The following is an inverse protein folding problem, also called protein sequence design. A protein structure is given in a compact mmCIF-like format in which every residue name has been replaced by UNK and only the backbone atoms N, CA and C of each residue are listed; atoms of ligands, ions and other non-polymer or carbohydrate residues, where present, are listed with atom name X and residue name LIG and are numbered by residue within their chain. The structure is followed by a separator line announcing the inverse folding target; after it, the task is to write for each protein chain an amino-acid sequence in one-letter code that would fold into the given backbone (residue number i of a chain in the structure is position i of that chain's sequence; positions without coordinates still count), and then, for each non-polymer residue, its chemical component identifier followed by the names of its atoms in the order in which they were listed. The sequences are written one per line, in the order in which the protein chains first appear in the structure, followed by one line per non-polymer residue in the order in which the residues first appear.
data_IF_167800738945
#
_entry.id   IF_167800738945
#
_cell.length_a   1.000
_cell.length_b   1.000
_cell.length_c   1.000
_cell.angle_alpha   90.00
_cell.angle_beta   90.00
_cell.angle_gamma   90.00
#
_symmetry.space_group_name_H-M   'P 1'
#
loop_
_entity.id
_entity.type
_entity.pdbx_description
1 polymer ?
#
# COMPACT_ATOMS: atom_id res chain seq x y z
N UNK A 1 -20.04 32.93 18.14
CA UNK A 1 -18.66 33.81 17.92
C UNK A 1 -18.96 34.51 19.21
N UNK A 2 -17.79 34.76 19.33
CA UNK A 2 -17.78 34.84 21.07
C UNK A 2 -16.78 36.47 21.14
N UNK A 3 -17.23 37.40 21.76
CA UNK A 3 -15.66 38.86 21.26
C UNK A 3 -15.67 39.14 20.33
N UNK A 4 -16.42 40.26 20.08
CA UNK A 4 -16.30 41.09 18.54
C UNK A 4 -15.91 42.26 18.87
N UNK A 5 -14.41 43.12 18.80
CA UNK A 5 -14.05 44.48 19.10
C UNK A 5 -13.71 45.46 17.95
N UNK A 6 -14.00 46.33 17.76
CA UNK A 6 -13.59 47.46 17.75
C UNK A 6 -12.58 48.04 17.88
N UNK A 7 -11.62 48.23 16.82
CA UNK A 7 -10.43 48.86 17.29
C UNK A 7 -9.95 49.58 16.02
N UNK A 8 -9.61 51.30 16.72
CA UNK A 8 -9.13 52.06 15.89
C UNK A 8 -7.55 51.54 15.59
N UNK A 9 -7.55 51.80 13.85
CA UNK A 9 -5.96 51.60 13.25
C UNK A 9 -5.02 52.85 14.00
N UNK A 10 -3.96 52.31 13.41
CA UNK A 10 -2.70 53.30 13.71
C UNK A 10 -3.04 54.43 12.89
N UNK A 11 -2.91 56.03 13.29
CA UNK A 11 -3.32 57.00 12.45
C UNK A 11 -3.20 57.16 10.74
N UNK A 12 -3.90 57.41 9.93
CA UNK A 12 -3.36 57.91 8.84
C UNK A 12 -5.13 57.86 8.29
N UNK A 13 -5.66 59.26 8.72
CA UNK A 13 -6.44 59.75 7.82
C UNK A 13 -7.60 59.17 7.52
N UNK A 14 -7.96 57.60 7.91
CA UNK A 14 -8.99 56.89 7.09
C UNK A 14 -10.11 56.39 8.41
N UNK A 15 -11.41 57.22 8.27
CA UNK A 15 -13.32 56.86 9.21
C UNK A 15 -13.02 55.11 8.95
N UNK A 16 -12.20 54.60 8.44
CA UNK A 16 -12.54 53.23 8.48
C UNK A 16 -11.89 52.52 9.82
N UNK A 17 -12.81 51.99 10.29
CA UNK A 17 -12.78 51.35 12.03
C UNK A 17 -12.54 49.31 11.87
N UNK A 18 -11.27 49.35 12.62
CA UNK A 18 -11.25 47.47 12.74
C UNK A 18 -12.10 46.62 13.35
N UNK A 19 -12.63 45.98 12.79
CA UNK A 19 -13.46 44.86 13.47
C UNK A 19 -12.72 43.72 13.43
N UNK A 20 -12.41 43.07 14.62
CA UNK A 20 -11.81 41.99 15.02
C UNK A 20 -12.81 41.24 15.77
N UNK A 21 -12.99 40.11 15.56
CA UNK A 21 -13.63 38.84 16.36
C UNK A 21 -13.15 37.39 16.25
N UNK A 22 -13.06 37.12 17.57
CA UNK A 22 -12.33 35.94 17.75
C UNK A 22 -13.45 34.54 17.59
N UNK A 23 -13.71 33.51 16.69
CA UNK A 23 -14.17 32.42 16.29
C UNK A 23 -13.36 31.37 16.94
N UNK A 24 -14.57 30.24 17.69
CA UNK A 24 -14.16 28.82 17.89
C UNK A 24 -15.13 28.15 16.85
N UNK A 25 -14.43 27.71 16.21
CA UNK A 25 -15.25 26.68 15.04
C UNK A 25 -14.76 25.45 15.62
N UNK A 26 -16.28 24.36 15.75
CA UNK A 26 -15.68 22.96 16.33
C UNK A 26 -15.90 22.35 15.10
N UNK A 27 -14.58 21.88 13.80
CA UNK A 27 -14.87 21.09 12.99
C UNK A 27 -15.73 19.47 13.09
N UNK A 28 -16.64 19.00 13.25
CA UNK A 28 -16.37 17.56 12.86
C UNK A 28 -16.07 16.83 12.09
N UNK A 29 -14.89 16.06 12.40
CA UNK A 29 -14.24 15.63 11.79
C UNK A 29 -15.27 14.51 11.02
N UNK A 30 -16.08 14.66 9.60
CA UNK A 30 -16.97 13.65 8.80
C UNK A 30 -15.49 12.37 8.26
N UNK A 31 -15.67 11.45 9.08
CA UNK A 31 -14.96 10.01 8.95
C UNK A 31 -15.62 9.58 7.27
N UNK A 32 -15.43 10.05 6.46
CA UNK A 32 -15.73 9.04 4.82
C UNK A 32 -15.52 7.69 5.86
N UNK A 33 -16.05 6.49 5.26
CA UNK A 33 -15.39 5.14 5.31
C UNK A 33 -14.51 4.76 4.33
N UNK A 34 -13.54 5.24 4.45
CA UNK A 34 -12.53 4.84 3.42
C UNK A 34 -12.53 3.31 3.13
N UNK A 35 -12.27 3.07 1.97
CA UNK A 35 -12.00 1.55 2.04
C UNK A 35 -10.61 1.32 2.86
N UNK A 36 -11.09 -0.44 3.23
CA UNK A 36 -10.68 -0.86 4.05
C UNK A 36 -8.83 -0.32 4.04
N UNK A 37 -8.18 0.30 4.50
CA UNK A 37 -6.50 0.35 3.74
C UNK A 37 -5.81 -0.72 4.15
N UNK A 38 -5.46 -1.64 2.73
CA UNK A 38 -5.30 -2.96 2.90
C UNK A 38 -3.77 -2.77 4.02
N UNK A 39 -3.80 -3.66 4.77
CA UNK A 39 -2.82 -4.01 6.13
C UNK A 39 -1.61 -3.80 5.11
N UNK A 40 -0.80 -2.87 5.62
CA UNK A 40 0.58 -2.48 4.87
C UNK A 40 1.28 -3.78 5.67
N UNK A 41 2.13 -4.25 4.96
CA UNK A 41 3.54 -5.04 5.39
C UNK A 41 4.34 -5.01 5.94
N UNK A 42 5.19 -5.05 7.18
CA UNK A 42 6.22 -4.57 7.81
C UNK A 42 6.98 -5.06 7.28
N UNK A 43 7.87 -4.92 5.73
CA UNK A 43 8.73 -5.69 5.06
C UNK A 43 10.28 -5.07 5.93
N UNK A 44 10.41 -4.23 6.79
CA UNK A 44 11.68 -4.37 6.87
C UNK A 44 11.63 -5.36 8.54
N UNK A 45 10.74 -6.08 9.17
CA UNK A 45 10.83 -6.93 9.98
C UNK A 45 11.97 -8.68 9.22
N UNK A 46 10.92 -8.68 7.72
CA UNK A 46 11.83 -9.65 7.21
C UNK A 46 13.46 -9.37 6.77
N UNK A 47 14.40 -8.24 7.37
CA UNK A 47 15.56 -8.14 7.44
C UNK A 47 16.18 -8.50 8.62
N UNK A 48 15.39 -9.35 9.48
CA UNK A 48 15.82 -9.30 10.79
C UNK A 48 16.12 -10.57 11.20
N UNK A 49 17.42 -11.62 11.28
CA UNK A 49 17.32 -12.66 10.60
C UNK A 49 16.49 -14.07 11.52
N UNK A 50 16.48 -13.60 13.05
CA UNK A 50 15.43 -13.86 14.13
C UNK A 50 13.93 -14.01 14.06
N UNK A 51 13.51 -12.95 13.42
CA UNK A 51 12.04 -12.89 13.07
C UNK A 51 11.89 -13.26 11.30
N UNK A 52 12.55 -13.34 10.54
CA UNK A 52 12.98 -13.66 9.27
C UNK A 52 12.60 -15.48 9.71
N UNK A 53 13.28 -16.21 10.29
CA UNK A 53 12.66 -17.46 10.60
C UNK A 53 11.63 -18.08 11.30
N UNK A 54 11.16 -17.33 12.26
CA UNK A 54 10.26 -17.23 13.07
C UNK A 54 9.01 -17.53 12.07
N UNK A 55 9.13 -16.50 10.88
CA UNK A 55 8.05 -15.96 9.59
C UNK A 55 8.45 -17.37 9.00
N UNK A 56 9.17 -18.02 8.59
CA UNK A 56 9.55 -19.21 7.74
C UNK A 56 8.96 -20.36 8.54
N UNK A 57 9.47 -21.06 9.67
CA UNK A 57 8.52 -21.77 10.47
C UNK A 57 7.06 -21.87 10.31
N UNK A 58 6.41 -20.59 10.76
CA UNK A 58 4.91 -20.12 10.55
C UNK A 58 4.30 -20.38 9.63
N UNK A 59 5.00 -19.94 8.47
CA UNK A 59 4.65 -20.15 6.98
C UNK A 59 4.74 -21.54 6.87
N UNK A 60 5.57 -22.43 7.09
CA UNK A 60 5.76 -24.07 6.83
C UNK A 60 4.46 -24.26 7.27
N UNK A 61 4.48 -24.32 8.90
CA UNK A 61 3.51 -24.86 9.62
C UNK A 61 2.21 -24.82 9.23
N UNK A 62 1.56 -23.29 8.71
CA UNK A 62 0.32 -22.87 8.16
C UNK A 62 -0.07 -23.66 6.79
N UNK A 63 1.26 -23.76 6.06
CA UNK A 63 1.13 -24.44 4.50
C UNK A 63 0.57 -25.76 4.43
N UNK A 64 1.31 -26.48 5.61
CA UNK A 64 1.32 -28.06 5.66
C UNK A 64 -0.19 -27.88 6.58
N UNK A 65 -0.49 -27.22 7.26
CA UNK A 65 -1.81 -27.35 7.69
C UNK A 65 -2.90 -27.00 6.40
N UNK A 66 -2.55 -26.16 5.98
CA UNK A 66 -3.97 -26.25 4.87
C UNK A 66 -3.39 -27.14 3.22
N UNK A 67 -2.41 -27.58 3.41
CA UNK A 67 -2.30 -28.73 2.60
C UNK A 67 -3.22 -30.21 3.01
N UNK A 68 -3.27 -30.22 4.15
CA UNK A 68 -3.78 -31.30 5.39
C UNK A 68 -5.52 -31.08 4.61
N UNK A 69 -5.95 -30.37 5.02
CA UNK A 69 -7.57 -29.28 4.90
C UNK A 69 -7.66 -29.67 2.91
N UNK A 70 -6.84 -29.21 2.32
CA UNK A 70 -6.97 -29.51 0.74
C UNK A 70 -7.11 -30.90 0.53
N UNK A 71 -6.93 -31.73 1.15
CA UNK A 71 -6.90 -33.03 0.89
C UNK A 71 -8.08 -33.66 1.26
N UNK A 72 -9.06 -33.38 2.29
CA UNK A 72 -9.94 -33.40 3.07
C UNK A 72 -11.02 -33.21 2.18
N UNK A 73 -11.62 -31.61 1.43
CA UNK A 73 -12.27 -31.01 1.01
C UNK A 73 -12.42 -30.36 -0.31
N UNK A 74 -13.72 -30.54 -1.40
CA UNK A 74 -13.11 -30.47 -2.61
C UNK A 74 -13.47 -28.84 -2.93
N UNK A 75 -12.56 -28.48 -2.69
CA UNK A 75 -12.49 -26.63 -2.97
C UNK A 75 -12.18 -25.76 -4.51
N UNK A 76 -12.65 -24.62 -4.61
CA UNK A 76 -12.88 -24.36 -5.09
C UNK A 76 -11.51 -23.11 -5.47
N UNK A 77 -10.70 -22.69 -6.73
CA UNK A 77 -9.66 -22.26 -6.60
C UNK A 77 -9.63 -20.60 -6.25
N UNK A 78 -10.60 -20.33 -6.07
CA UNK A 78 -10.83 -18.68 -5.49
C UNK A 78 -10.53 -19.41 -3.62
N UNK A 79 -11.32 -20.33 -3.25
CA UNK A 79 -11.09 -20.88 -1.74
C UNK A 79 -9.26 -20.80 -1.29
N UNK A 80 -8.94 -21.42 -2.25
CA UNK A 80 -7.52 -22.52 -2.19
C UNK A 80 -6.67 -20.77 -1.88
N UNK A 81 -6.60 -20.12 -3.12
CA UNK A 81 -6.00 -18.91 -3.26
C UNK A 81 -6.06 -17.61 -2.32
N UNK A 82 -7.44 -17.71 -1.84
CA UNK A 82 -8.13 -17.19 -0.43
C UNK A 82 -6.64 -17.71 1.10
N UNK A 83 -7.37 -18.98 0.73
CA UNK A 83 -6.39 -19.67 1.73
C UNK A 83 -4.54 -19.38 1.58
N UNK A 84 -4.24 -19.77 0.80
CA UNK A 84 -2.54 -19.14 0.46
C UNK A 84 -2.38 -17.81 1.04
N UNK A 85 -3.52 -16.89 0.13
CA UNK A 85 -3.32 -15.35 0.96
C UNK A 85 -3.63 -14.97 2.30
N UNK A 86 -4.39 -16.10 2.73
CA UNK A 86 -4.54 -15.94 4.36
C UNK A 86 -3.44 -16.54 4.96
N UNK A 87 -2.77 -17.47 4.56
CA UNK A 87 -1.24 -17.62 5.25
C UNK A 87 -0.39 -17.19 4.94
N UNK A 88 0.03 -16.24 4.08
CA UNK A 88 1.02 -15.46 3.82
C UNK A 88 1.14 -14.37 4.38
N UNK A 89 -0.38 -13.73 4.08
CA UNK A 89 -0.34 -12.36 4.79
C UNK A 89 -1.06 -12.23 6.77
N UNK A 90 -1.33 -13.58 7.35
CA UNK A 90 -1.58 -13.61 8.86
C UNK A 90 0.08 -13.47 9.27
N UNK A 91 0.61 -13.87 8.38
CA UNK A 91 2.60 -13.85 8.83
C UNK A 91 2.71 -12.48 9.53
N UNK A 92 2.56 -12.05 8.73
CA UNK A 92 2.77 -10.15 8.22
C UNK A 92 2.28 -9.64 9.80
N UNK A 93 1.06 -9.99 9.99
CA UNK A 93 -0.02 -9.12 10.95
C UNK A 93 1.48 -9.28 12.33
N UNK A 94 1.80 -10.34 12.25
CA UNK A 94 3.07 -10.46 13.53
C UNK A 94 4.35 -9.16 14.05
N UNK A 95 4.37 -8.28 12.97
CA UNK A 95 4.79 -6.84 13.01
C UNK A 95 3.52 -6.00 13.41
N UNK A 96 2.54 -6.16 13.67
CA UNK A 96 0.97 -5.43 14.01
C UNK A 96 1.23 -5.10 15.80
N UNK A 97 1.70 -6.03 16.06
CA UNK A 97 1.62 -6.44 17.56
C UNK A 97 1.05 -5.93 18.84
N UNK A 98 2.00 -4.52 18.77
CA UNK A 98 1.31 -3.07 20.04
C UNK A 98 -0.48 -2.89 19.61
N UNK A 99 -0.29 -2.30 18.11
CA UNK A 99 -1.06 -1.81 17.55
C UNK A 99 -2.40 -2.22 16.91
N UNK A 100 -2.35 -3.51 17.19
CA UNK A 100 -3.48 -4.39 16.49
C UNK A 100 -3.74 -4.69 18.24
N UNK A 101 -3.08 -4.68 18.81
CA UNK A 101 -3.88 -5.16 20.73
C UNK A 101 -4.23 -4.12 21.08
N UNK A 102 -3.66 -2.94 20.80
CA UNK A 102 -4.37 -1.70 21.17
C UNK A 102 -5.54 -1.40 20.43
N UNK A 103 -5.50 -2.23 19.43
CA UNK A 103 -7.62 -1.99 18.48
C UNK A 103 -8.35 -2.82 19.37
N UNK A 104 -7.93 -3.65 19.42
CA UNK A 104 -8.58 -5.05 20.06
C UNK A 104 -8.94 -4.40 21.58
N UNK A 105 -7.92 -3.99 22.36
CA UNK A 105 -8.30 -3.58 23.60
C UNK A 105 -9.51 -2.38 23.54
N UNK A 106 -9.15 -1.23 22.74
CA UNK A 106 -9.69 -0.18 22.17
C UNK A 106 -11.45 -0.69 22.24
N UNK A 107 -11.73 -1.76 20.90
CA UNK A 107 -12.88 -2.53 20.91
C UNK A 107 -13.65 -2.82 21.93
N UNK A 108 -13.03 -3.78 22.34
CA UNK A 108 -13.44 -4.72 23.88
C UNK A 108 -13.87 -3.15 25.21
N UNK A 109 -13.16 -2.25 25.33
CA UNK A 109 -13.58 -0.93 25.66
C UNK A 109 -14.81 -0.03 25.90
N UNK A 110 -15.05 0.09 24.18
CA UNK A 110 -16.07 0.66 23.56
C UNK A 110 -17.42 -0.41 23.98
N UNK A 111 -17.14 -1.98 23.46
CA UNK A 111 -18.76 -2.73 23.69
C UNK A 111 -18.69 -3.17 25.04
N UNK A 112 -17.77 -2.88 26.10
CA UNK A 112 -18.14 -3.11 27.49
C UNK A 112 -19.24 -2.54 27.79
N UNK A 113 -20.33 -3.67 28.60
CA UNK A 113 -21.88 -2.91 28.48
C UNK A 113 -21.41 -3.28 30.37
N UNK A 114 -21.13 -3.96 30.66
CA UNK A 114 -20.78 -4.17 32.42
C UNK A 114 -19.54 -3.46 33.31
N UNK A 115 -20.02 -2.17 34.62
CA UNK A 115 -19.04 -1.26 35.25
C UNK A 115 -17.97 -1.97 34.85
N UNK A 116 -17.67 -3.24 36.18
CA UNK A 116 -16.91 -4.06 36.17
C UNK A 116 -15.86 -4.57 35.22
N UNK A 117 -16.34 -4.86 33.94
CA UNK A 117 -15.52 -5.06 32.72
C UNK A 117 -15.51 -3.86 31.65
N UNK A 118 -15.53 -2.83 32.06
CA UNK A 118 -15.39 -1.32 31.83
C UNK A 118 -13.87 -1.29 31.99
N UNK A 119 -14.01 -0.84 33.64
CA UNK A 119 -12.71 -0.86 34.26
C UNK A 119 -11.76 -1.57 33.81
N UNK A 120 -11.90 -2.74 33.76
CA UNK A 120 -10.69 -4.09 33.63
C UNK A 120 -10.12 -3.57 32.28
N UNK A 121 -11.39 -3.25 31.13
CA UNK A 121 -11.01 -3.18 29.75
C UNK A 121 -10.16 -2.00 29.64
N UNK A 122 -10.76 -0.90 30.66
CA UNK A 122 -10.21 0.64 30.56
C UNK A 122 -8.56 0.69 30.76
N UNK A 123 -8.24 -0.67 31.59
CA UNK A 123 -7.14 -0.46 32.58
C UNK A 123 -6.11 -1.14 31.46
N UNK A 124 -6.63 -2.45 30.91
CA UNK A 124 -5.70 -2.56 29.54
C UNK A 124 -5.61 -1.95 28.70
N UNK A 125 -6.46 -1.06 27.95
CA UNK A 125 -6.58 -0.29 26.92
C UNK A 125 -4.85 0.82 27.25
N UNK A 126 -5.20 1.05 28.78
CA UNK A 126 -3.77 2.37 28.89
C UNK A 126 -2.69 1.73 28.91
N UNK A 127 -2.68 0.15 29.28
CA UNK A 127 -1.34 -0.19 29.89
C UNK A 127 -0.48 -0.20 27.88
N UNK A 128 -1.58 -1.28 27.43
CA UNK A 128 -1.19 -1.07 25.79
C UNK A 128 -0.97 0.08 25.06
N UNK A 129 -1.78 1.12 25.42
CA UNK A 129 -1.55 2.11 24.71
C UNK A 129 -0.19 2.99 25.00
N UNK A 130 -0.12 3.54 26.20
CA UNK A 130 1.17 3.61 26.92
C UNK A 130 2.57 3.24 26.42
N UNK A 131 2.66 1.27 26.33
CA UNK A 131 3.59 0.79 25.52
C UNK A 131 3.52 0.83 23.98
N UNK A 132 2.44 1.45 22.87
CA UNK A 132 2.56 2.00 21.63
C UNK A 132 3.30 3.13 21.67
N UNK A 133 2.87 4.31 22.94
CA UNK A 133 3.50 5.47 22.62
C UNK A 133 4.71 5.37 22.82
N UNK A 134 5.61 4.46 23.66
CA UNK A 134 6.72 4.55 23.98
C UNK A 134 7.81 3.87 22.98
N UNK A 135 6.96 2.84 22.35
CA UNK A 135 7.78 2.37 21.01
C UNK A 135 7.71 3.39 19.46
N UNK A 136 6.42 4.14 20.18
CA UNK A 136 6.13 5.18 18.71
C UNK A 136 7.75 6.20 18.76
N UNK A 137 7.67 6.45 20.27
CA UNK A 137 8.91 7.42 20.57
C UNK A 137 10.09 7.05 20.19
N UNK A 138 10.38 5.75 20.85
CA UNK A 138 11.30 5.73 20.29
C UNK A 138 11.92 5.00 19.04
N UNK A 139 10.75 4.52 18.10
CA UNK A 139 10.92 4.63 16.86
C UNK A 139 11.07 5.40 15.74
N UNK A 140 10.40 6.89 16.22
CA UNK A 140 11.09 8.05 15.82
C UNK A 140 12.56 8.63 16.22
N UNK A 141 12.77 8.45 17.25
CA UNK A 141 14.19 8.79 17.85
C UNK A 141 15.35 7.94 16.98
N UNK A 142 15.17 6.61 16.79
CA UNK A 142 15.85 5.94 16.10
C UNK A 142 15.53 6.17 14.59
N UNK A 143 15.04 6.36 14.40
CA UNK A 143 14.76 6.98 12.91
C UNK A 143 15.63 8.09 12.02
N UNK A 144 15.32 9.40 13.92
CA UNK A 144 16.08 10.27 13.34
C UNK A 144 17.38 9.95 13.36
N UNK A 145 17.91 9.78 14.16
CA UNK A 145 19.43 9.31 14.14
C UNK A 145 19.48 8.18 13.20
N UNK A 146 19.24 7.24 12.47
CA UNK A 146 19.62 6.74 11.43
C UNK A 146 19.72 7.87 10.00
N UNK A 147 18.83 8.54 9.94
CA UNK A 147 18.94 9.94 9.32
C UNK A 147 20.04 10.69 9.20
N UNK A 148 20.18 11.32 10.20
CA UNK A 148 21.12 12.17 11.04
C UNK A 148 23.04 11.54 10.68
N UNK A 149 22.81 9.58 10.86
CA UNK A 149 24.51 9.49 10.49
C UNK A 149 24.25 9.10 9.18
N UNK A 150 22.93 8.53 8.27
CA UNK A 150 23.43 8.89 6.56
C UNK A 150 23.93 10.24 6.19
N UNK A 151 23.50 11.35 7.03
CA UNK A 151 23.38 12.74 6.50
C UNK A 151 24.98 12.79 6.55
N UNK A 152 25.19 12.73 8.00
CA UNK A 152 26.69 12.51 8.05
C UNK A 152 27.90 12.08 7.10
N UNK A 153 27.61 10.62 6.85
CA UNK A 153 28.56 9.93 6.10
C UNK A 153 28.19 10.36 4.58
N UNK A 154 26.90 10.94 4.43
CA UNK A 154 27.08 11.12 2.92
C UNK A 154 27.96 12.64 2.74
N UNK A 155 28.20 13.34 3.79
CA UNK A 155 28.58 14.93 3.80
C UNK A 155 30.38 14.66 4.01
N UNK A 156 30.67 13.60 4.86
CA UNK A 156 31.78 12.88 4.60
C UNK A 156 32.74 12.38 3.22
N UNK A 157 31.78 11.94 2.64
CA UNK A 157 32.20 11.09 1.08
C UNK A 157 31.74 12.14 -0.26
N UNK A 158 31.06 14.00 0.68
CA UNK A 158 30.77 14.58 -0.50
C UNK A 158 29.56 13.88 -1.35
N UNK A 159 28.67 13.45 -0.94
CA UNK A 159 27.67 12.52 -1.38
C UNK A 159 26.40 14.01 -1.52
N UNK A 160 26.46 14.85 -2.29
CA UNK A 160 25.66 16.40 -2.17
C UNK A 160 24.27 15.79 -2.58
N UNK A 161 23.69 14.66 -3.84
CA UNK A 161 22.70 14.25 -4.08
C UNK A 161 22.08 13.48 -2.57
N UNK A 162 22.53 12.75 -1.86
CA UNK A 162 22.05 11.98 -0.65
C UNK A 162 22.07 13.12 0.39
N UNK A 163 22.78 13.97 0.43
CA UNK A 163 22.75 15.28 1.08
C UNK A 163 21.54 15.68 1.39
N UNK A 164 21.23 15.95 0.07
CA UNK A 164 19.71 17.21 0.04
C UNK A 164 18.56 16.38 0.17
N UNK A 165 18.67 15.03 -0.35
CA UNK A 165 17.64 13.88 -0.16
C UNK A 165 17.32 13.99 1.38
N UNK A 166 17.73 13.61 2.36
CA UNK A 166 17.77 13.50 3.47
C UNK A 166 17.70 14.75 4.39
N UNK A 167 18.11 16.11 4.16
CA UNK A 167 17.82 17.44 4.36
C UNK A 167 16.13 17.23 3.83
N UNK A 168 16.31 17.05 2.70
CA UNK A 168 14.31 17.29 2.51
C UNK A 168 13.52 16.75 3.08
N UNK A 169 14.08 15.41 3.69
CA UNK A 169 12.91 14.74 4.22
C UNK A 169 13.03 15.13 5.53
N UNK A 170 14.17 15.72 6.48
CA UNK A 170 13.92 16.18 7.31
C UNK A 170 13.04 17.53 8.16
N UNK A 171 13.02 18.22 6.80
CA UNK A 171 12.55 19.86 6.46
C UNK A 171 10.91 19.62 7.08
N UNK A 172 10.36 18.30 6.68
CA UNK A 172 8.83 17.90 6.60
C UNK A 172 8.17 18.99 6.96
N UNK A 173 7.71 20.18 5.58
CA UNK A 173 6.65 20.56 5.75
C UNK A 173 6.49 21.37 4.01
N UNK A 174 6.48 19.82 3.48
CA UNK A 174 6.09 20.21 1.82
C UNK A 174 5.22 19.39 1.71
N UNK A 175 3.85 19.56 1.60
CA UNK A 175 2.85 19.07 0.94
C UNK A 175 2.73 19.74 -0.10
N UNK A 176 3.14 18.05 -1.42
CA UNK A 176 3.31 18.68 -2.53
C UNK A 176 1.58 19.15 -3.10
N UNK A 177 1.45 20.44 -3.35
CA UNK A 177 0.32 21.10 -3.87
C UNK A 177 -0.62 20.28 -4.76
N UNK A 178 -1.82 19.63 -4.74
CA UNK A 178 -2.45 18.51 -5.81
C UNK A 178 -2.41 19.77 -7.18
N UNK A 179 -2.12 19.40 -8.08
CA UNK A 179 -1.70 20.14 -9.07
C UNK A 179 -3.52 19.63 -9.41
N UNK A 180 -4.42 20.41 -9.76
CA UNK A 180 -6.18 20.34 -10.25
C UNK A 180 -5.66 19.84 -11.42
N UNK A 181 -6.05 18.13 -12.27
CA UNK A 181 -6.18 18.01 -13.17
C UNK A 181 -7.21 18.96 -14.45
N UNK A 182 -6.84 18.91 -15.92
CA UNK A 182 -7.81 19.61 -16.73
C UNK A 182 -8.44 18.76 -17.52
N UNK A 183 -9.49 19.60 -17.61
CA UNK A 183 -10.72 18.41 -18.47
C UNK A 183 -9.99 18.29 -20.35
N UNK A 184 -10.81 18.30 -20.76
CA UNK A 184 -10.82 18.24 -22.34
C UNK A 184 -10.21 20.12 -23.08
N UNK A 185 -11.40 20.60 -22.21
CA UNK A 185 -11.32 22.08 -22.30
C UNK A 185 -9.91 23.26 -21.76
N UNK A 186 -9.30 22.31 -20.91
CA UNK A 186 -7.94 22.76 -20.38
C UNK A 186 -8.76 23.90 -19.08
N UNK A 187 -9.37 23.22 -18.43
CA UNK A 187 -10.42 23.75 -17.28
C UNK A 187 -9.72 23.25 -16.23
N UNK A 188 -9.85 23.52 -15.20
CA UNK A 188 -9.21 22.88 -13.95
C UNK A 188 -10.35 22.19 -13.18
N UNK A 189 -10.17 20.64 -13.37
CA UNK A 189 -11.27 19.80 -12.15
C UNK A 189 -10.93 19.77 -11.10
N UNK A 190 -11.75 20.39 -9.94
CA UNK A 190 -11.83 20.42 -8.93
C UNK A 190 -11.94 19.27 -7.95
N UNK A 191 -13.20 18.54 -8.09
CA UNK A 191 -13.91 17.67 -8.09
C UNK A 191 -13.22 16.10 -7.97
N UNK A 192 -12.96 15.54 -7.01
CA UNK A 192 -12.46 14.26 -7.13
C UNK A 192 -13.25 13.55 -7.65
N UNK A 193 -14.41 13.12 -7.34
CA UNK A 193 -15.27 12.12 -9.03
C UNK A 193 -15.14 12.85 -10.42
N UNK A 194 -14.88 13.89 -10.32
CA UNK A 194 -14.72 13.89 -11.87
C UNK A 194 -13.55 13.98 -12.54
N UNK A 195 -12.28 13.60 -11.46
CA UNK A 195 -11.14 13.68 -11.89
C UNK A 195 -10.85 11.70 -12.35
N UNK A 196 -11.73 11.51 -11.02
CA UNK A 196 -11.94 10.06 -11.75
C UNK A 196 -12.06 9.33 -12.82
N UNK A 197 -13.58 10.00 -12.95
CA UNK A 197 -14.75 9.84 -14.41
C UNK A 197 -13.46 10.20 -15.74
N UNK A 198 -12.66 11.33 -15.53
CA UNK A 198 -11.67 11.77 -16.36
C UNK A 198 -10.47 11.15 -16.78
N UNK A 199 -10.07 10.15 -15.85
CA UNK A 199 -9.13 9.20 -15.85
C UNK A 199 -9.61 8.20 -16.57
N UNK A 200 -10.90 7.51 -16.21
CA UNK A 200 -11.42 6.47 -16.75
C UNK A 200 -11.58 6.66 -18.41
N UNK A 201 -12.31 7.52 -18.66
CA UNK A 201 -12.45 7.60 -19.92
C UNK A 201 -10.82 7.85 -20.91
N UNK A 202 -9.84 8.42 -20.52
CA UNK A 202 -8.52 8.37 -21.07
C UNK A 202 -7.84 7.56 -20.83
N UNK A 203 -8.01 6.38 -20.31
CA UNK A 203 -8.25 4.80 -20.05
C UNK A 203 -8.61 3.81 -21.00
N UNK A 204 -9.86 3.97 -21.33
CA UNK A 204 -10.79 3.44 -21.98
C UNK A 204 -10.55 3.46 -23.32
N UNK A 205 -10.04 4.56 -23.88
CA UNK A 205 -9.81 5.39 -25.30
C UNK A 205 -7.75 4.66 -25.46
N UNK A 206 -7.43 4.55 -25.02
CA UNK A 206 -5.74 4.09 -24.75
C UNK A 206 -5.79 2.89 -24.93
N UNK A 207 -6.56 2.04 -23.72
CA UNK A 207 -6.63 0.42 -23.70
C UNK A 207 -7.39 -0.01 -24.82
N UNK A 208 -8.30 0.49 -25.31
CA UNK A 208 -9.87 -0.49 -25.67
C UNK A 208 -9.29 0.21 -27.75
N UNK A 209 -8.37 0.47 -27.99
CA UNK A 209 -8.68 0.98 -29.67
C UNK A 209 -8.65 0.35 -30.12
N UNK A 210 -9.55 0.57 -31.28
CA UNK A 210 -9.91 -0.36 -32.63
C UNK A 210 -8.93 -0.83 -33.32
N UNK A 211 -8.74 -2.65 -34.03
CA UNK A 211 -8.02 -2.86 -34.88
C UNK A 211 -7.51 -2.01 -35.80
N UNK A 212 -6.31 -1.74 -36.41
CA UNK A 212 -6.23 -0.49 -37.52
C UNK A 212 -6.50 -1.32 -38.51
N UNK A 213 -7.14 -0.36 -39.47
CA UNK A 213 -7.90 -0.77 -40.64
C UNK A 213 -6.63 -1.50 -41.58
N UNK A 214 -5.53 -1.21 -41.49
CA UNK A 214 -4.55 -1.64 -42.41
C UNK A 214 -3.88 -3.10 -41.80
N UNK A 215 -3.98 -4.10 -41.81
CA UNK A 215 -3.32 -5.18 -41.29
C UNK A 215 -2.04 -5.10 -42.03
N UNK A 216 -0.91 -4.66 -40.86
CA UNK A 216 0.60 -4.54 -40.66
C UNK A 216 0.79 -6.47 -41.99
N UNK A 217 1.49 -6.07 -43.11
CA UNK A 217 1.83 -7.26 -43.58
C UNK A 217 2.95 -7.82 -42.88
N UNK A 218 2.75 -8.51 -41.96
CA UNK A 218 3.51 -9.17 -40.81
C UNK A 218 4.13 -10.15 -41.60
N UNK A 219 5.05 -10.30 -42.28
CA UNK A 219 5.60 -11.50 -42.82
C UNK A 219 5.70 -13.12 -41.89
N UNK A 220 5.49 -13.92 -42.56
CA UNK A 220 4.81 -15.22 -41.42
C UNK A 220 6.17 -15.42 -41.12
N UNK A 221 6.94 -15.64 -39.70
CA UNK A 221 8.06 -15.96 -39.16
C UNK A 221 8.18 -17.51 -39.45
N UNK A 222 9.03 -17.64 -39.83
CA UNK A 222 9.33 -18.91 -40.98
C UNK A 222 9.43 -20.25 -40.13
N UNK A 223 9.31 -20.18 -38.60
CA UNK A 223 9.73 -20.99 -37.82
C UNK A 223 9.13 -20.21 -36.82
N UNK A 224 7.73 -21.11 -36.17
CA UNK A 224 7.06 -21.33 -34.95
C UNK A 224 7.84 -21.26 -33.67
N UNK A 225 8.22 -20.60 -33.07
CA UNK A 225 9.21 -21.29 -32.13
C UNK A 225 8.27 -22.10 -31.12
N UNK A 226 8.54 -23.29 -30.50
CA UNK A 226 7.96 -24.08 -30.09
C UNK A 226 7.14 -23.32 -28.86
N UNK A 227 6.11 -23.09 -28.76
CA UNK A 227 5.41 -22.84 -27.92
C UNK A 227 5.22 -24.02 -26.81
N UNK A 228 6.23 -24.25 -25.62
CA UNK A 228 6.20 -24.97 -24.37
C UNK A 228 4.50 -24.97 -23.48
N UNK A 229 3.60 -25.98 -24.34
CA UNK A 229 2.54 -26.41 -23.48
C UNK A 229 2.30 -27.09 -22.28
N UNK A 230 3.69 -27.50 -22.11
CA UNK A 230 3.56 -28.24 -20.83
C UNK A 230 3.81 -27.57 -19.25
N UNK A 231 3.07 -28.02 -18.17
CA UNK A 231 2.93 -27.40 -17.39
C UNK A 231 4.18 -27.08 -16.71
N UNK A 232 4.33 -25.68 -16.25
CA UNK A 232 5.32 -25.02 -15.19
C UNK A 232 6.15 -25.84 -14.25
N UNK A 233 7.47 -26.15 -14.40
CA UNK A 233 8.11 -27.02 -13.63
C UNK A 233 8.12 -26.24 -12.23
N UNK A 234 8.31 -27.15 -11.26
CA UNK A 234 9.05 -26.49 -10.25
C UNK A 234 10.20 -25.69 -10.23
N UNK A 235 11.47 -26.34 -10.75
CA UNK A 235 12.21 -24.75 -10.95
C UNK A 235 12.53 -23.71 -11.69
N UNK A 236 11.23 -24.00 -12.71
CA UNK A 236 11.36 -22.27 -13.72
C UNK A 236 10.40 -21.57 -12.60
N UNK A 237 9.47 -22.39 -11.47
CA UNK A 237 8.92 -21.28 -10.58
C UNK A 237 9.53 -20.93 -9.18
N UNK A 238 11.09 -21.41 -9.35
CA UNK A 238 11.50 -21.28 -8.06
C UNK A 238 12.71 -20.26 -8.71
N UNK A 239 13.14 -20.55 -10.05
CA UNK A 239 13.73 -19.46 -10.41
C UNK A 239 12.91 -18.14 -10.55
N UNK A 240 11.79 -18.21 -11.21
CA UNK A 240 11.16 -17.02 -11.04
C UNK A 240 10.79 -16.36 -9.92
N UNK A 241 10.25 -16.56 -8.85
CA UNK A 241 10.70 -16.40 -7.45
C UNK A 241 11.95 -15.50 -7.18
N UNK A 242 12.93 -16.01 -7.15
CA UNK A 242 13.98 -15.52 -7.01
C UNK A 242 14.45 -14.26 -8.08
N UNK A 243 13.77 -14.10 -9.16
CA UNK A 243 14.63 -13.03 -9.86
C UNK A 243 13.14 -12.01 -9.92
N UNK A 244 12.25 -11.74 -9.04
CA UNK A 244 10.92 -11.10 -8.40
C UNK A 244 11.79 -9.90 -8.30
N UNK A 245 11.59 -8.72 -8.84
CA UNK A 245 12.35 -7.08 -8.09
C UNK A 245 11.73 -7.10 -6.53
N UNK A 246 12.34 -7.13 -5.45
CA UNK A 246 11.93 -6.67 -3.98
C UNK A 246 11.62 -5.14 -4.03
N UNK A 247 10.53 -4.75 -3.00
CA UNK A 247 10.37 -2.86 -3.09
C UNK A 247 9.52 -3.00 -3.98
N UNK A 248 8.90 -4.05 -4.93
CA UNK A 248 8.15 -3.30 -5.55
C UNK A 248 6.45 -2.98 -4.46
N UNK A 249 5.44 -2.40 -5.33
CA UNK A 249 3.95 -2.46 -4.75
C UNK A 249 3.33 -4.06 -4.45
N UNK A 250 2.69 -4.51 -3.96
CA UNK A 250 1.97 -5.94 -3.62
C UNK A 250 0.79 -5.42 -4.73
N UNK A 251 0.03 -6.60 -5.37
CA UNK A 251 -1.03 -6.56 -5.88
C UNK A 251 -1.76 -6.31 -5.33
N UNK A 252 -3.19 -6.76 -6.02
CA UNK A 252 -4.93 -6.77 -5.00
C UNK A 252 -4.40 -7.87 -4.07
N UNK A 253 -3.89 -9.00 -4.60
CA UNK A 253 -3.65 -10.11 -3.10
C UNK A 253 -2.89 -9.35 -1.90
N UNK A 254 -2.12 -8.31 -2.09
CA UNK A 254 -1.38 -7.84 -1.05
C UNK A 254 -0.17 -8.62 -0.53
N UNK A 255 0.57 -9.94 -1.59
CA UNK A 255 1.63 -10.73 -1.29
C UNK A 255 2.44 -10.02 -1.51
N UNK A 256 3.52 -9.20 -0.93
CA UNK A 256 4.99 -8.20 -1.20
C UNK A 256 6.01 -9.43 -1.52
N UNK A 257 6.76 -8.98 -3.10
CA UNK A 257 7.77 -9.88 -3.23
C UNK A 257 8.64 -10.42 -2.04
N UNK A 258 8.73 -9.68 -1.27
CA UNK A 258 9.57 -10.13 -0.06
C UNK A 258 8.97 -11.52 0.45
N UNK A 259 8.05 -11.23 1.10
CA UNK A 259 7.03 -12.39 1.62
C UNK A 259 7.45 -13.58 0.75
N UNK A 260 6.79 -13.52 -0.68
CA UNK A 260 7.51 -14.89 -1.65
C UNK A 260 9.11 -15.46 -1.05
N UNK A 261 9.52 -14.35 -1.27
CA UNK A 261 11.33 -14.77 -1.49
C UNK A 261 11.67 -15.37 -0.02
N UNK A 262 11.25 -14.55 1.45
CA UNK A 262 11.52 -15.57 2.57
C UNK A 262 11.32 -16.97 2.65
N UNK A 263 10.57 -17.64 2.15
CA UNK A 263 10.84 -19.23 2.20
C UNK A 263 10.27 -19.77 0.71
N UNK A 264 11.74 -19.58 -0.07
CA UNK A 264 11.45 -19.89 -1.66
C UNK A 264 11.00 -21.56 -1.97
N UNK A 265 11.20 -22.28 -0.95
CA UNK A 265 10.87 -23.53 -1.64
C UNK A 265 9.30 -23.82 -1.22
N UNK A 266 9.18 -23.26 0.02
CA UNK A 266 7.48 -23.28 0.18
C UNK A 266 6.71 -22.89 -0.80
N UNK A 267 7.33 -21.31 -0.84
CA UNK A 267 6.67 -20.53 -1.89
C UNK A 267 6.33 -20.94 -3.29
N UNK A 268 7.31 -22.15 -3.42
CA UNK A 268 7.67 -22.58 -4.84
C UNK A 268 6.85 -23.96 -4.84
N UNK A 269 6.59 -25.09 -3.87
CA UNK A 269 5.79 -25.98 -3.51
C UNK A 269 4.15 -25.42 -3.65
N UNK A 270 3.82 -24.79 -3.45
CA UNK A 270 2.34 -23.97 -2.83
C UNK A 270 1.92 -23.32 -4.31
N UNK A 271 3.11 -22.54 -5.02
CA UNK A 271 2.76 -22.00 -6.67
C UNK A 271 2.48 -23.30 -7.57
N UNK A 272 3.38 -24.38 -7.42
CA UNK A 272 3.35 -25.03 -8.38
C UNK A 272 1.86 -25.85 -8.08
N UNK A 273 1.51 -25.98 -7.10
CA UNK A 273 0.39 -26.80 -6.62
C UNK A 273 -1.10 -26.18 -7.72
N UNK A 274 -1.28 -25.06 -7.09
CA UNK A 274 -1.86 -23.79 -7.50
C UNK A 274 -1.64 -23.61 -9.70
N UNK A 275 -0.97 -23.89 -10.07
CA UNK A 275 -0.68 -23.39 -11.30
C UNK A 275 -0.91 -25.05 -11.84
N UNK A 276 -0.82 -26.20 -11.57
CA UNK A 276 -1.37 -27.29 -11.73
C UNK A 276 -2.61 -27.65 -11.35
N UNK A 277 -3.58 -26.41 -10.56
CA UNK A 277 -4.93 -26.66 -10.73
C UNK A 277 -5.50 -26.16 -11.50
N UNK A 278 -5.42 -24.63 -11.71
CA UNK A 278 -5.10 -23.97 -12.79
C UNK A 278 -5.20 -24.08 -13.98
N UNK A 279 -3.75 -25.05 -14.83
CA UNK A 279 -3.94 -25.79 -15.72
C UNK A 279 -4.52 -26.89 -16.34
N UNK A 280 -5.22 -27.72 -15.27
CA UNK A 280 -5.91 -28.68 -15.30
C UNK A 280 -7.69 -27.77 -15.66
N UNK A 281 -7.64 -27.35 -14.69
CA UNK A 281 -9.44 -26.69 -14.65
C UNK A 281 -9.72 -25.54 -15.62
N UNK A 282 -8.80 -24.91 -15.97
CA UNK A 282 -8.45 -23.98 -17.05
C UNK A 282 -9.25 -22.50 -15.75
N UNK A 283 -9.60 -22.52 -14.86
CA UNK A 283 -10.14 -21.52 -13.55
C UNK A 283 -9.19 -20.88 -13.31
N UNK A 284 -9.55 -19.32 -12.82
CA UNK A 284 -8.09 -18.57 -12.49
C UNK A 284 -8.74 -17.40 -11.84
N UNK A 285 -8.63 -17.41 -10.21
CA UNK A 285 -9.01 -16.63 -9.21
C UNK A 285 -9.38 -15.03 -9.81
N UNK A 286 -10.61 -14.62 -9.29
CA UNK A 286 -11.12 -12.96 -9.63
C UNK A 286 -9.63 -11.91 -9.60
N UNK A 287 -8.78 -11.69 -8.76
CA UNK A 287 -7.70 -11.23 -8.26
C UNK A 287 -6.76 -11.14 -9.24
N UNK A 288 -6.52 -11.87 -10.51
CA UNK A 288 -5.54 -11.84 -11.60
C UNK A 288 -6.06 -11.36 -12.89
N UNK A 289 -7.28 -11.48 -12.83
CA UNK A 289 -8.03 -10.57 -13.80
C UNK A 289 -8.15 -9.19 -13.83
N UNK A 290 -7.92 -8.63 -12.34
CA UNK A 290 -8.21 -7.68 -11.94
C UNK A 290 -6.99 -6.93 -12.13
N UNK A 291 -6.34 -5.90 -12.56
CA UNK A 291 -5.34 -5.42 -12.06
C UNK A 291 -6.23 -3.91 -11.80
N UNK A 292 -4.44 -3.11 -11.23
CA UNK A 292 -4.52 -2.13 -9.94
C UNK A 292 -3.89 -0.72 -11.20
N UNK A 293 -4.43 -0.05 -11.54
CA UNK A 293 -4.01 1.10 -12.14
C UNK A 293 -3.36 2.42 -11.92
N UNK A 294 -1.66 2.19 -11.48
CA UNK A 294 -1.24 3.18 -10.40
C UNK A 294 -1.11 4.58 -11.69
N UNK A 295 -1.49 5.56 -11.55
CA UNK A 295 -0.83 6.53 -12.32
C UNK A 295 0.76 7.13 -12.10
N UNK A 296 1.76 7.40 -12.40
CA UNK A 296 2.98 7.80 -12.36
C UNK A 296 2.74 8.90 -13.55
N UNK A 297 2.77 10.21 -12.74
CA UNK A 297 3.56 11.01 -12.87
C UNK A 297 4.88 10.91 -13.95
N UNK A 298 5.28 11.50 -15.32
CA UNK A 298 6.29 11.77 -16.11
C UNK A 298 6.55 13.20 -15.95
N UNK A 299 8.00 13.72 -16.30
CA UNK A 299 8.80 15.19 -16.19
C UNK A 299 7.94 15.32 -17.40
N UNK A 300 7.40 16.61 -17.21
CA UNK A 300 6.61 17.82 -18.03
C UNK A 300 5.34 18.46 -16.94
N UNK A 301 3.96 18.77 -17.60
CA UNK A 301 3.13 19.47 -17.34
C UNK A 301 2.16 18.39 -16.78
N UNK A 302 2.12 18.36 -15.65
CA UNK A 302 1.08 17.26 -14.58
C UNK A 302 0.05 17.69 -14.69
N UNK A 303 -0.84 18.94 -15.44
CA UNK A 303 -2.15 19.31 -15.42
C UNK A 303 -2.62 18.47 -16.84
N UNK A 304 -1.40 18.20 -17.47
CA UNK A 304 -2.01 16.82 -18.86
C UNK A 304 -1.71 15.93 -18.47
N UNK A 305 -2.73 14.46 -18.91
CA UNK A 305 -2.69 13.04 -18.55
C UNK A 305 -2.07 12.65 -19.50
N UNK A 306 -1.59 13.09 -20.82
CA UNK A 306 -0.61 12.54 -21.89
C UNK A 306 1.03 12.40 -20.78
N UNK A 307 1.02 13.14 -19.99
CA UNK A 307 2.26 13.00 -19.06
C UNK A 307 2.16 12.22 -17.60
N UNK A 308 1.31 11.05 -17.61
CA UNK A 308 1.20 9.97 -16.65
C UNK A 308 1.44 8.48 -17.50
N UNK A 309 2.34 7.71 -17.47
CA UNK A 309 2.41 6.55 -17.51
C UNK A 309 1.41 5.85 -16.34
N UNK A 310 0.82 4.38 -16.82
CA UNK A 310 0.73 3.64 -15.88
C UNK A 310 1.62 2.40 -15.42
N UNK A 311 1.30 2.21 -13.97
CA UNK A 311 1.87 1.04 -13.69
C UNK A 311 0.86 -0.03 -13.19
N UNK A 312 0.78 -1.19 -14.17
CA UNK A 312 -0.23 -2.03 -13.76
C UNK A 312 0.32 -3.17 -12.11
N UNK A 313 -0.38 -3.21 -11.66
CA UNK A 313 -0.36 -3.94 -9.88
C UNK A 313 -0.92 -5.19 -10.17
#
# INVERSE_FOLDING_TARGET
MEDVRTRRGADMASDHHLVVAKMKLKLKNIWTTGQTALPRFNIAFLKDADKLNEFKIALNNRFQALQDLLKEEETTMEDEWGGYQRSINSNVSRGSGPIKERRNTKTTNINSRIRAEKIIAQAEYIKVNKQVKESNKANKKKCVEELATTTEKASRVRNMKQLYDTTKKLAEKYSKPERPVKDKEGRPITETQEQRNRWVEYFEGLLNRPAPMNTPNIEAAHTSLPTDVNLPTTEEIRMAIRQIKSGKAAGPGNIPAEALKSNVEVTTNMLHLLFRKIWKEGQVSMDWKEGLLNNISKKGDQSKFENYTTDHL
#
